data_IF_327148203592
#
_entry.id   IF_327148203592
#
_cell.length_a   1.000
_cell.length_b   1.000
_cell.length_c   1.000
_cell.angle_alpha   90.00
_cell.angle_beta   90.00
_cell.angle_gamma   90.00
#
_symmetry.space_group_name_H-M   'P 1'
#
loop_
_entity.id
_entity.type
_entity.pdbx_description
1 polymer ?
#
# COMPACT_ATOMS: atom_id res chain seq x y z
N UNK A 1 -10.49 18.60 -4.76
CA UNK A 1 -9.24 17.91 -4.31
C UNK A 1 -9.84 16.16 -4.62
N UNK A 2 -8.95 15.82 -5.09
CA UNK A 2 -9.60 14.47 -5.40
C UNK A 2 -9.34 13.17 -4.42
N UNK A 3 -10.23 12.23 -4.02
CA UNK A 3 -10.56 11.69 -3.36
C UNK A 3 -9.73 10.34 -3.11
N UNK A 4 -8.58 9.92 -2.87
CA UNK A 4 -7.69 8.92 -2.93
C UNK A 4 -6.58 8.65 -2.03
N UNK A 5 -6.09 7.61 -1.67
CA UNK A 5 -4.55 7.21 -0.86
C UNK A 5 -3.58 7.63 -1.72
N UNK A 6 -2.68 8.54 -0.96
CA UNK A 6 -1.37 9.02 -1.79
C UNK A 6 -0.42 7.80 -0.38
N UNK A 7 0.42 7.59 -1.66
CA UNK A 7 1.72 6.89 -1.32
C UNK A 7 2.96 7.37 -1.61
N UNK A 8 4.13 8.04 -0.77
CA UNK A 8 5.09 8.64 -1.18
C UNK A 8 6.22 8.15 -0.49
N UNK A 9 7.18 7.49 -1.47
CA UNK A 9 8.32 6.77 -1.01
C UNK A 9 9.70 7.81 -1.26
N UNK A 10 10.70 7.31 -0.22
CA UNK A 10 12.34 7.95 0.05
C UNK A 10 12.42 6.39 1.04
N UNK A 11 13.79 6.99 1.42
CA UNK A 11 13.92 5.80 2.84
C UNK A 11 12.83 5.57 3.31
N UNK A 12 11.90 6.15 3.42
CA UNK A 12 10.58 5.48 4.67
C UNK A 12 8.97 5.83 3.10
N UNK A 13 8.26 5.15 3.77
CA UNK A 13 6.91 4.92 3.07
C UNK A 13 6.28 6.09 3.62
N UNK A 14 5.49 7.27 3.46
CA UNK A 14 4.41 7.64 3.58
C UNK A 14 3.21 8.11 3.40
N UNK A 15 1.82 7.23 4.01
CA UNK A 15 0.75 6.93 3.25
C UNK A 15 -0.05 8.20 3.78
N UNK A 16 -0.71 8.67 3.22
CA UNK A 16 -1.73 9.58 3.62
C UNK A 16 -2.88 9.10 2.91
N UNK A 17 -4.37 9.59 4.24
CA UNK A 17 -5.38 8.95 3.66
C UNK A 17 -6.04 10.51 2.94
N UNK A 18 -6.49 10.75 2.25
CA UNK A 18 -7.15 12.04 1.30
C UNK A 18 -8.84 11.38 0.57
N UNK A 19 -9.19 10.21 1.33
CA UNK A 19 -10.43 9.65 1.03
C UNK A 19 -11.54 10.72 2.25
N UNK A 20 -12.49 10.95 1.76
CA UNK A 20 -13.78 11.61 2.98
C UNK A 20 -13.70 10.36 3.45
N UNK A 21 -13.55 9.40 3.95
CA UNK A 21 -14.04 8.01 4.44
C UNK A 21 -12.58 7.17 5.30
N UNK A 22 -13.27 6.87 6.53
CA UNK A 22 -12.19 6.53 7.41
C UNK A 22 -11.34 4.76 6.21
N UNK A 23 -10.15 4.81 6.20
CA UNK A 23 -9.28 3.55 5.44
C UNK A 23 -9.06 2.99 6.53
N UNK A 24 -8.26 1.34 6.68
CA UNK A 24 -7.70 0.96 7.56
C UNK A 24 -6.02 0.35 6.36
N UNK A 25 -5.85 1.01 6.54
CA UNK A 25 -4.35 1.10 5.75
C UNK A 25 -3.53 -0.77 6.16
N UNK A 26 -3.14 -1.16 5.38
CA UNK A 26 -2.18 -2.27 5.67
C UNK A 26 -1.11 -2.46 4.78
N UNK A 27 0.20 -3.09 5.32
CA UNK A 27 1.23 -3.79 4.45
C UNK A 27 1.59 -4.84 5.42
N UNK A 28 2.24 -5.57 4.69
CA UNK A 28 3.27 -6.69 4.23
C UNK A 28 4.44 -6.45 5.43
N UNK A 29 4.66 -7.36 6.69
CA UNK A 29 5.32 -7.25 7.49
C UNK A 29 4.41 -6.61 8.58
N UNK A 30 3.23 -7.24 9.27
CA UNK A 30 2.35 -6.97 10.37
C UNK A 30 1.66 -5.78 10.55
N UNK A 31 1.97 -4.84 9.31
CA UNK A 31 1.31 -3.69 9.75
C UNK A 31 -0.03 -3.35 9.33
N UNK A 32 -0.69 -2.45 9.95
CA UNK A 32 -1.92 -2.16 9.98
C UNK A 32 -2.67 -0.68 10.68
N UNK A 33 -3.12 0.13 10.40
CA UNK A 33 -3.38 0.92 10.88
C UNK A 33 -5.03 1.98 10.42
N UNK A 34 -5.41 1.83 11.05
CA UNK A 34 -6.67 2.97 10.92
C UNK A 34 -6.18 4.58 10.98
N UNK A 35 -6.79 5.18 9.63
CA UNK A 35 -6.57 6.28 9.05
C UNK A 35 -7.79 7.11 8.78
N UNK A 36 -8.18 8.15 9.22
CA UNK A 36 -9.07 9.12 9.06
C UNK A 36 -8.77 9.98 8.05
N UNK A 37 -9.21 11.03 7.70
CA UNK A 37 -9.08 11.89 6.35
C UNK A 37 -8.18 12.82 7.21
N UNK A 38 -6.93 12.85 6.37
CA UNK A 38 -6.03 13.46 6.64
C UNK A 38 -4.51 13.36 7.66
N UNK A 39 -4.61 11.85 8.01
CA UNK A 39 -4.07 11.06 8.48
C UNK A 39 -3.27 10.40 8.00
N UNK A 40 -1.95 10.63 8.22
CA UNK A 40 -0.63 9.58 7.76
C UNK A 40 0.18 8.70 8.54
N UNK A 41 0.66 7.46 7.91
CA UNK A 41 1.04 6.69 8.50
C UNK A 41 2.48 6.00 7.40
N UNK A 42 3.60 6.33 8.81
CA UNK A 42 5.27 5.91 7.94
C UNK A 42 5.47 4.62 8.02
N UNK A 43 5.80 4.15 7.45
CA UNK A 43 6.53 2.91 7.46
C UNK A 43 8.11 2.55 6.88
N UNK A 44 8.84 2.01 7.96
CA UNK A 44 10.46 1.81 7.49
C UNK A 44 10.47 0.66 6.18
N UNK A 45 10.81 0.72 5.08
CA UNK A 45 11.29 -0.69 4.26
C UNK A 45 12.15 -1.63 5.02
N UNK A 46 11.58 -2.86 5.38
CA UNK A 46 12.88 -3.95 5.36
C UNK A 46 13.59 -3.38 4.24
N UNK A 47 14.99 -2.96 4.32
CA UNK A 47 16.52 -2.74 3.26
C UNK A 47 17.38 -3.70 3.52
N UNK A 48 17.57 -4.62 5.17
CA UNK A 48 18.35 -5.31 5.04
C UNK A 48 18.34 -6.93 4.74
N UNK A 49 17.44 -7.33 4.02
CA UNK A 49 16.55 -8.43 3.43
C UNK A 49 17.65 -7.86 1.90
N UNK A 50 18.32 -8.31 1.40
CA UNK A 50 18.76 -8.48 -0.04
C UNK A 50 17.91 -8.74 -1.58
N UNK A 51 16.65 -8.85 -0.98
CA UNK A 51 15.40 -9.35 -1.19
C UNK A 51 14.19 -8.86 -0.69
N UNK A 52 13.97 -7.46 -1.10
CA UNK A 52 12.71 -6.31 -0.85
C UNK A 52 12.38 -6.60 -2.07
N UNK A 53 11.86 -8.16 -2.61
CA UNK A 53 11.73 -8.03 -3.76
C UNK A 53 10.30 -8.46 -4.06
N UNK A 54 9.20 -8.01 -3.25
CA UNK A 54 7.82 -7.56 -3.40
C UNK A 54 7.02 -7.59 -2.30
N UNK A 55 7.01 -6.15 -1.34
CA UNK A 55 6.00 -5.43 -0.59
C UNK A 55 4.89 -4.68 -1.02
N UNK A 56 4.11 -5.19 -0.47
CA UNK A 56 2.50 -4.74 -0.82
C UNK A 56 1.80 -3.69 0.21
N UNK A 57 1.69 -2.60 -0.19
CA UNK A 57 0.42 -1.52 0.76
C UNK A 57 -0.81 -1.74 -0.21
N UNK A 58 -1.51 -1.77 0.58
CA UNK A 58 -3.01 -1.53 0.10
C UNK A 58 -3.89 -0.74 1.15
N UNK A 59 -5.12 -0.92 0.80
CA UNK A 59 -6.43 -0.07 1.88
C UNK A 59 -7.71 -1.20 2.16
N UNK A 60 -8.02 -1.05 3.30
CA UNK A 60 -9.08 -1.75 4.03
C UNK A 60 -10.08 -0.72 3.75
N UNK A 61 -11.55 -1.48 3.62
CA UNK A 61 -12.79 -0.96 3.95
C UNK A 61 -13.43 -1.44 4.59
N UNK A 62 -14.70 -0.24 5.30
CA UNK A 62 -15.74 -0.35 6.48
C UNK A 62 -15.21 -2.13 6.99
N UNK A 63 -14.25 -1.49 8.09
CA UNK A 63 -13.58 -2.34 9.20
C UNK A 63 -14.06 -2.43 10.60
N UNK A 64 -14.27 -3.52 10.53
CA UNK A 64 -14.62 -3.48 12.19
C UNK A 64 -13.45 -4.63 13.37
N UNK A 65 -13.18 -4.21 14.30
CA UNK A 65 -12.10 -4.31 15.01
C UNK A 65 -12.20 -4.69 16.27
N UNK A 66 -12.07 -5.55 17.24
CA UNK A 66 -12.24 -5.64 18.50
C UNK A 66 -11.18 -4.91 19.21
N UNK A 67 -10.62 -4.80 20.61
CA UNK A 67 -9.84 -4.53 21.24
C UNK A 67 -8.60 -5.47 21.34
N UNK A 68 -8.45 -6.79 20.51
CA UNK A 68 -7.95 -7.70 20.00
C UNK A 68 -7.05 -7.84 19.05
N UNK A 69 -7.75 -6.36 18.58
CA UNK A 69 -6.95 -6.40 16.64
C UNK A 69 -7.69 -7.30 16.15
N UNK A 70 -9.21 -8.21 16.20
CA UNK A 70 -10.01 -9.22 15.29
C UNK A 70 -11.41 -8.89 15.07
N UNK A 71 -11.13 -8.88 13.68
CA UNK A 71 -12.49 -8.37 13.16
C UNK A 71 -12.43 -8.70 11.58
N UNK A 72 -13.41 -7.96 10.79
CA UNK A 72 -13.32 -8.28 9.51
C UNK A 72 -13.40 -6.55 8.80
N UNK A 73 -12.67 -6.65 7.72
CA UNK A 73 -13.06 -5.37 6.42
C UNK A 73 -13.78 -6.28 5.11
N UNK A 74 -14.82 -5.00 4.43
CA UNK A 74 -15.22 -5.34 3.56
C UNK A 74 -15.01 -5.79 2.45
N UNK A 75 -13.47 -4.87 2.53
CA UNK A 75 -12.63 -5.41 1.11
C UNK A 75 -11.00 -5.01 1.58
N UNK A 76 -10.23 -5.98 1.15
CA UNK A 76 -8.79 -5.78 1.35
C UNK A 76 -8.50 -6.72 2.44
N UNK A 77 -9.71 -7.33 3.23
CA UNK A 77 -9.45 -8.05 4.60
C UNK A 77 -7.99 -8.84 4.60
N UNK A 78 -7.55 -9.12 5.69
CA UNK A 78 -6.23 -9.96 5.96
C UNK A 78 -6.61 -10.89 6.81
N UNK A 79 -7.14 -11.96 6.64
CA UNK A 79 -7.79 -12.63 7.63
C UNK A 79 -8.25 -12.18 9.07
N UNK A 80 -9.31 -11.36 9.04
CA UNK A 80 -9.95 -10.61 10.14
C UNK A 80 -8.69 -9.63 10.97
N UNK A 81 -7.69 -9.47 10.22
CA UNK A 81 -6.58 -9.14 11.58
C UNK A 81 -6.35 -7.58 11.57
N UNK A 82 -6.24 -6.71 12.15
CA UNK A 82 -5.85 -5.27 12.10
C UNK A 82 -4.48 -5.00 12.00
N UNK A 83 -3.58 -5.86 12.63
CA UNK A 83 -2.27 -6.15 11.36
C UNK A 83 -1.76 -7.14 10.38
N UNK A 84 -1.72 -7.09 9.57
CA UNK A 84 -1.93 -8.04 8.76
C UNK A 84 -0.53 -8.78 8.68
N UNK A 85 -0.64 -9.89 8.76
CA UNK A 85 0.68 -10.91 9.24
C UNK A 85 1.20 -11.71 7.70
N UNK A 86 0.09 -11.37 6.73
CA UNK A 86 0.42 -12.00 5.56
C UNK A 86 0.31 -11.12 4.27
N UNK A 87 0.89 -11.46 3.17
CA UNK A 87 0.34 -11.16 1.59
C UNK A 87 -0.66 -11.18 1.09
N UNK A 88 -1.68 -12.21 2.02
CA UNK A 88 -3.02 -12.49 1.82
C UNK A 88 -3.93 -10.82 2.38
N UNK A 89 -4.35 -10.56 0.97
CA UNK A 89 -5.79 -10.19 0.94
C UNK A 89 -6.73 -10.57 0.26
N UNK A 90 -8.39 -10.52 1.06
CA UNK A 90 -9.21 -10.60 0.02
C UNK A 90 -9.72 -9.72 -0.67
N UNK A 91 -9.68 -9.87 -2.24
CA UNK A 91 -10.01 -9.72 -3.04
C UNK A 91 -11.86 -8.52 -3.11
N UNK A 92 -12.18 -7.49 -3.56
CA UNK A 92 -11.23 -6.73 -5.14
C UNK A 92 -10.08 -5.87 -3.59
N UNK A 93 -8.61 -5.53 -4.29
CA UNK A 93 -7.84 -4.66 -3.50
C UNK A 93 -6.93 -4.06 -4.65
N UNK A 94 -7.04 -2.69 -4.60
CA UNK A 94 -6.00 -2.18 -5.37
C UNK A 94 -4.74 -2.06 -4.44
N UNK A 95 -3.47 -2.57 -4.83
CA UNK A 95 -2.34 -2.65 -4.26
C UNK A 95 -1.04 -1.82 -4.77
N UNK A 96 -0.18 -1.03 -3.91
CA UNK A 96 0.78 -0.58 -4.29
C UNK A 96 1.67 -1.66 -4.16
N UNK A 97 2.56 -1.97 -5.25
CA UNK A 97 3.97 -2.74 -5.10
C UNK A 97 4.86 -1.86 -5.04
N UNK A 98 6.18 -2.11 -4.80
CA UNK A 98 7.22 -1.50 -4.70
C UNK A 98 8.11 -2.96 -4.19
N UNK A 99 9.37 -2.86 -4.89
CA UNK A 99 10.86 -3.39 -5.19
C UNK A 99 11.98 -2.56 -4.55
N UNK A 100 12.58 -2.31 -3.91
CA UNK A 100 13.74 -1.72 -3.52
C UNK A 100 14.81 -2.41 -3.63
N UNK A 101 16.09 -1.65 -4.16
CA UNK A 101 17.63 -1.73 -4.04
C UNK A 101 17.51 -2.98 -5.10
N UNK A 102 16.93 -3.00 -5.92
CA UNK A 102 16.88 -4.46 -7.35
C UNK A 102 18.25 -4.33 -7.93
N UNK A 103 18.27 -5.38 -8.68
CA UNK A 103 19.89 -5.37 -9.68
C UNK A 103 20.43 -3.69 -10.24
N UNK A 104 21.19 -3.20 -10.07
CA UNK A 104 21.72 -2.00 -10.48
C UNK A 104 21.32 -0.74 -9.83
N UNK A 105 20.99 -1.12 -8.34
CA UNK A 105 20.32 0.48 -7.82
C UNK A 105 18.86 0.27 -7.70
N UNK A 106 17.91 0.01 -8.96
CA UNK A 106 16.80 0.52 -9.64
C UNK A 106 16.31 -0.18 -8.27
N UNK A 107 14.60 0.83 -8.18
CA UNK A 107 13.41 0.71 -7.56
C UNK A 107 12.50 0.52 -8.65
N UNK A 108 11.50 -0.37 -8.37
CA UNK A 108 10.35 -0.39 -9.04
C UNK A 108 8.86 -0.07 -7.88
N UNK A 109 8.45 1.02 -8.27
CA UNK A 109 7.46 1.15 -8.10
C UNK A 109 6.57 1.13 -9.10
N UNK A 110 4.78 0.47 -7.94
CA UNK A 110 3.99 0.52 -9.26
C UNK A 110 1.89 0.12 -8.67
N UNK A 111 1.32 0.55 -9.30
CA UNK A 111 -0.02 0.26 -9.15
C UNK A 111 -0.43 -1.11 -9.47
N UNK A 112 -1.40 -2.00 -8.73
CA UNK A 112 -1.76 -3.60 -9.71
C UNK A 112 -3.10 -3.25 -9.64
N UNK A 113 -3.92 -3.48 -10.03
CA UNK A 113 -5.24 -4.33 -10.13
C UNK A 113 -5.25 -5.68 -10.55
N UNK A 114 -4.82 -6.52 -10.39
CA UNK A 114 -4.83 -7.83 -10.19
C UNK A 114 -5.87 -8.43 -9.47
N UNK A 115 -5.67 -8.17 -8.42
CA UNK A 115 -6.66 -7.96 -7.16
C UNK A 115 -8.19 -7.51 -7.01
N UNK A 116 -8.14 -6.78 -7.88
CA UNK A 116 -9.75 -5.97 -8.42
C UNK A 116 -9.24 -4.04 -7.92
N UNK A 117 -10.51 -3.97 -7.83
CA UNK A 117 -10.06 -2.53 -7.40
C UNK A 117 -11.07 -1.92 -6.54
N UNK A 118 -10.44 -1.25 -4.98
CA UNK A 118 -11.35 -0.64 -4.41
C UNK A 118 -11.42 0.79 -3.79
N UNK A 119 -10.04 1.58 -3.85
CA UNK A 119 -10.04 2.84 -3.44
C UNK A 119 -8.84 3.22 -4.64
N UNK A 120 -9.16 4.57 -5.31
CA UNK A 120 -8.36 5.28 -5.85
C UNK A 120 -6.48 5.40 -4.68
N UNK A 121 -5.91 4.81 -5.66
CA UNK A 121 -4.48 5.45 -5.37
C UNK A 121 -3.68 5.89 -5.96
N UNK A 122 -2.66 6.47 -5.75
CA UNK A 122 -1.67 7.44 -6.10
C UNK A 122 -0.43 6.93 -4.97
N UNK A 123 0.76 6.59 -5.97
CA UNK A 123 2.10 5.80 -5.61
C UNK A 123 2.81 6.70 -6.19
N UNK A 124 4.03 7.60 -5.53
CA UNK A 124 5.14 8.09 -6.61
C UNK A 124 6.19 8.53 -5.30
N UNK A 125 7.26 8.19 -5.57
CA UNK A 125 8.66 9.07 -4.99
C UNK A 125 8.67 10.47 -4.55
N UNK A 126 8.73 10.56 -3.60
CA UNK A 126 9.28 12.40 -2.68
C UNK A 126 10.35 12.78 -3.35
N UNK A 127 10.92 12.72 -4.48
CA UNK A 127 12.07 12.92 -5.30
C UNK A 127 13.39 12.88 -4.73
N UNK A 128 14.32 12.65 -5.57
CA UNK A 128 15.19 12.93 -6.90
C UNK A 128 15.53 12.54 -8.36
N UNK A 129 14.94 13.64 -9.12
CA UNK A 129 15.09 13.61 -10.24
C UNK A 129 15.25 12.40 -11.50
N UNK A 130 15.10 11.50 -11.18
CA UNK A 130 14.86 10.34 -11.89
C UNK A 130 14.33 8.83 -11.77
N UNK A 131 13.05 9.13 -11.82
CA UNK A 131 12.40 7.62 -11.21
C UNK A 131 11.53 7.73 -12.73
N UNK A 132 12.19 7.48 -13.82
CA UNK A 132 11.90 7.13 -15.19
C UNK A 132 10.39 6.71 -14.61
N UNK A 133 9.58 7.47 -15.19
CA UNK A 133 8.16 7.15 -15.42
C UNK A 133 7.80 5.73 -16.09
N UNK A 134 7.69 5.12 -15.45
CA UNK A 134 6.98 3.64 -15.91
C UNK A 134 5.59 4.02 -16.62
N UNK A 135 5.66 4.59 -17.79
CA UNK A 135 4.53 4.71 -18.68
C UNK A 135 4.42 3.59 -19.57
N UNK A 136 5.05 2.63 -19.24
CA UNK A 136 4.81 1.18 -20.36
C UNK A 136 4.41 0.73 -19.55
N UNK A 137 3.58 0.32 -18.25
CA UNK A 137 2.74 -0.97 -17.82
C UNK A 137 1.24 -0.44 -18.18
N UNK A 138 1.31 0.10 -19.14
CA UNK A 138 -0.30 -0.03 -19.98
C UNK A 138 -0.16 -0.42 -21.54
N UNK A 139 0.70 -1.59 -22.28
CA UNK A 139 0.23 -2.23 -22.91
C UNK A 139 -0.52 -3.37 -22.65
N UNK A 140 -1.43 -3.00 -23.03
CA UNK A 140 -2.57 -4.20 -23.38
C UNK A 140 -1.89 -5.23 -25.00
N UNK A 141 -1.57 -6.71 -24.47
CA UNK A 141 -1.54 -7.68 -25.28
C UNK A 141 -2.55 -8.69 -25.01
#
# INVERSE_FOLDING_TARGET
MTSHLSILVDAIIDLQNNCPFTVWAAAFLGGGRRLEYGDTWKIEPDTTASSTKKVRIWSRTNCNFDTSGRGQCQTGDCNGLLECQSFSSIPPNTLAVYALNLFNNNDVLGISLVDGFNIPMEFSPVSADECLLGSDALRTS
#
